data_IF_420527170745
#
_entry.id   IF_420527170745
#
_cell.length_a   1.000
_cell.length_b   1.000
_cell.length_c   1.000
_cell.angle_alpha   90.00
_cell.angle_beta   90.00
_cell.angle_gamma   90.00
#
_symmetry.space_group_name_H-M   'P 1'
#
loop_
_entity.id
_entity.type
_entity.pdbx_description
1 polymer ?
#
# COMPACT_ATOMS: atom_id res chain seq x y z
N UNK A 1 19.20 12.21 33.64
CA UNK A 1 18.43 12.50 32.34
C UNK A 1 18.70 12.31 30.80
N UNK A 2 20.05 11.86 30.63
CA UNK A 2 20.72 11.51 29.59
C UNK A 2 20.30 10.46 28.78
N UNK A 3 19.82 9.33 29.37
CA UNK A 3 19.76 7.92 28.79
C UNK A 3 18.62 7.87 27.45
N UNK A 4 17.35 8.60 28.41
CA UNK A 4 16.52 8.72 27.78
C UNK A 4 15.96 8.90 26.67
N UNK A 5 16.35 9.88 25.91
CA UNK A 5 16.89 10.89 24.82
C UNK A 5 17.60 9.69 24.20
N UNK A 6 18.98 8.75 24.90
CA UNK A 6 19.32 8.55 23.17
C UNK A 6 18.64 7.12 23.02
N UNK A 7 18.13 6.69 23.69
CA UNK A 7 16.77 5.48 23.35
C UNK A 7 15.49 6.00 22.64
N UNK A 8 15.22 7.40 22.77
CA UNK A 8 13.88 7.78 21.72
C UNK A 8 14.73 8.12 20.72
N UNK A 9 15.94 9.05 20.60
CA UNK A 9 16.48 8.67 18.68
C UNK A 9 16.82 7.56 18.54
N UNK A 10 17.08 6.31 19.19
CA UNK A 10 17.52 5.55 18.69
C UNK A 10 16.18 4.79 17.87
N UNK A 11 15.17 4.65 18.69
CA UNK A 11 14.05 3.94 18.80
C UNK A 11 13.26 5.03 17.25
N UNK A 12 13.40 6.10 17.19
CA UNK A 12 13.09 7.18 15.87
C UNK A 12 13.70 6.84 14.50
N UNK A 13 15.33 6.56 14.53
CA UNK A 13 15.64 6.32 13.55
C UNK A 13 15.77 4.92 12.72
N UNK A 14 15.06 3.95 13.79
CA UNK A 14 14.67 2.60 13.11
C UNK A 14 13.40 2.51 12.53
N UNK A 15 12.49 3.20 12.95
CA UNK A 15 10.58 3.82 12.66
C UNK A 15 10.69 4.40 11.42
N UNK A 16 11.71 5.47 11.23
CA UNK A 16 12.08 6.13 9.75
C UNK A 16 12.02 5.42 8.65
N UNK A 17 13.40 4.79 8.57
CA UNK A 17 13.10 3.84 7.05
C UNK A 17 12.22 3.36 7.02
N UNK A 18 11.32 2.00 8.31
CA UNK A 18 9.88 1.42 8.42
C UNK A 18 9.06 2.49 7.44
N UNK A 19 8.71 3.82 7.85
CA UNK A 19 7.68 4.63 7.57
C UNK A 19 8.10 4.96 5.95
N UNK A 20 8.94 4.95 5.62
CA UNK A 20 9.62 5.30 4.34
C UNK A 20 9.28 4.08 3.16
N UNK A 21 9.24 3.10 3.99
CA UNK A 21 8.71 1.99 2.83
C UNK A 21 7.32 2.09 3.37
N UNK A 22 6.35 2.02 4.28
CA UNK A 22 5.45 1.75 4.13
C UNK A 22 4.65 2.64 3.26
N UNK A 23 5.10 4.23 3.15
CA UNK A 23 4.46 4.70 2.11
C UNK A 23 4.99 4.80 1.15
N UNK A 24 6.22 4.66 0.77
CA UNK A 24 6.19 3.52 -1.22
C UNK A 24 5.43 3.01 -1.22
N UNK A 25 5.57 1.92 -0.76
CA UNK A 25 4.06 0.90 -0.63
C UNK A 25 2.84 1.60 -0.71
N UNK A 26 2.48 2.22 -0.18
CA UNK A 26 0.99 2.56 -0.13
C UNK A 26 1.05 3.48 -1.31
N UNK A 27 1.71 4.53 -1.77
CA UNK A 27 1.96 4.82 -2.75
C UNK A 27 1.53 4.33 -3.98
N UNK A 28 2.27 3.16 -4.35
CA UNK A 28 2.65 2.52 -5.03
C UNK A 28 1.01 1.91 -5.62
N UNK A 29 0.66 1.02 -4.19
CA UNK A 29 -0.50 0.36 -4.14
C UNK A 29 -1.65 1.39 -4.63
N UNK A 30 -1.86 2.60 -4.31
CA UNK A 30 -2.97 3.53 -4.35
C UNK A 30 -2.82 3.87 -5.94
N UNK A 31 -1.76 3.81 -6.94
CA UNK A 31 -1.33 4.20 -8.09
C UNK A 31 -2.32 3.35 -9.11
N UNK A 32 -1.85 2.04 -8.35
CA UNK A 32 -2.45 0.76 -9.30
C UNK A 32 -3.79 0.29 -8.99
N UNK A 33 -4.31 0.56 -8.08
CA UNK A 33 -5.71 0.49 -7.97
C UNK A 33 -6.33 1.60 -8.60
N UNK A 34 -5.95 2.77 -9.01
CA UNK A 34 -6.20 3.99 -9.92
C UNK A 34 -6.40 3.31 -11.50
N UNK A 35 -5.53 2.79 -11.79
CA UNK A 35 -5.80 1.43 -12.77
C UNK A 35 -7.49 0.40 -12.85
N UNK A 36 -7.60 0.53 -11.90
CA UNK A 36 -8.89 -0.18 -11.76
C UNK A 36 -10.28 0.88 -12.58
N UNK A 37 -9.73 2.06 -12.27
CA UNK A 37 -10.69 3.13 -12.58
C UNK A 37 -11.00 3.02 -14.21
N UNK A 38 -9.77 2.44 -14.72
CA UNK A 38 -9.97 2.28 -16.60
C UNK A 38 -10.67 0.92 -17.12
N UNK A 39 -10.73 0.22 -16.04
CA UNK A 39 -11.82 -1.00 -16.76
C UNK A 39 -13.38 -0.27 -16.39
N UNK A 40 -14.20 -0.90 -17.35
CA UNK A 40 -15.48 -0.73 -17.12
C UNK A 40 -15.66 -1.52 -15.71
N UNK A 41 -17.05 -0.54 -15.40
CA UNK A 41 -17.95 -0.76 -14.29
C UNK A 41 -17.85 -2.38 -13.86
N UNK A 42 -18.33 -2.99 -14.69
CA UNK A 42 -18.89 -4.50 -14.20
C UNK A 42 -17.43 -5.22 -14.16
N UNK A 43 -16.41 -4.54 -14.62
CA UNK A 43 -15.14 -5.69 -14.56
C UNK A 43 -14.51 -5.15 -13.52
N UNK A 44 -14.92 -4.06 -12.61
CA UNK A 44 -14.11 -3.55 -11.17
C UNK A 44 -14.65 -4.93 -10.23
N UNK A 45 -13.63 -5.37 -9.34
CA UNK A 45 -13.82 -5.77 -8.19
C UNK A 45 -14.86 -5.51 -7.46
N UNK A 46 -14.99 -4.20 -6.91
CA UNK A 46 -15.55 -3.69 -6.43
C UNK A 46 -17.72 -4.12 -6.77
N UNK A 47 -17.66 -4.36 -8.45
CA UNK A 47 -18.98 -4.37 -8.76
C UNK A 47 -19.22 -5.96 -8.35
N UNK A 48 -18.16 -6.88 -7.80
CA UNK A 48 -18.46 -8.13 -7.75
C UNK A 48 -18.87 -8.44 -6.21
N UNK A 49 -17.72 -7.49 -5.37
CA UNK A 49 -17.53 -8.20 -3.74
C UNK A 49 -18.28 -6.91 -2.93
N UNK A 50 -18.66 -5.98 -3.60
CA UNK A 50 -19.64 -4.84 -3.13
C UNK A 50 -18.92 -4.47 -1.95
N UNK A 51 -17.86 -3.99 -1.84
CA UNK A 51 -16.97 -3.08 -1.11
C UNK A 51 -15.75 -2.82 -1.75
N UNK A 52 -15.11 -2.22 -1.59
CA UNK A 52 -13.38 -1.75 -2.26
C UNK A 52 -12.15 -2.18 -0.98
N UNK A 53 -11.74 -3.06 -1.56
CA UNK A 53 -10.46 -3.64 -0.55
C UNK A 53 -9.36 -2.95 -1.24
N UNK A 54 -8.17 -2.09 -0.35
CA UNK A 54 -7.12 -1.26 -0.56
C UNK A 54 -6.20 -1.87 -1.46
N UNK A 55 -5.70 -2.29 -2.37
CA UNK A 55 -4.32 -3.42 -2.70
C UNK A 55 -4.93 -4.40 -3.64
N UNK A 56 -6.52 -4.19 -4.07
CA UNK A 56 -6.77 -5.33 -5.14
C UNK A 56 -5.92 -5.22 -6.46
N UNK A 57 -5.99 -3.98 -6.57
CA UNK A 57 -5.59 -3.27 -8.16
C UNK A 57 -3.83 -4.21 -8.18
N UNK A 58 -2.90 -4.31 -7.13
CA UNK A 58 -1.71 -4.66 -6.91
C UNK A 58 -1.78 -6.43 -7.22
N UNK A 59 -3.03 -7.05 -6.51
CA UNK A 59 -3.27 -8.44 -6.73
C UNK A 59 -3.80 -8.60 -7.76
N UNK A 60 -4.91 -8.09 -8.32
CA UNK A 60 -4.98 -8.52 -10.11
C UNK A 60 -3.84 -8.34 -11.27
N UNK A 61 -3.16 -7.14 -11.06
CA UNK A 61 -1.81 -7.07 -11.51
C UNK A 61 -0.82 -7.86 -11.96
N UNK A 62 -0.82 -8.06 -10.48
CA UNK A 62 0.50 -9.26 -10.46
C UNK A 62 -0.20 -11.08 -11.25
N UNK A 63 -1.26 -11.16 -10.65
CA UNK A 63 -2.21 -12.18 -10.97
C UNK A 63 -2.65 -12.32 -13.14
N UNK A 64 -2.92 -11.34 -13.47
CA UNK A 64 -2.58 -10.99 -14.91
C UNK A 64 -1.33 -11.08 -15.78
N UNK A 65 -0.01 -10.86 -14.92
CA UNK A 65 1.23 -10.64 -15.07
C UNK A 65 1.88 -12.38 -14.97
N UNK A 66 1.19 -13.03 -14.07
CA UNK A 66 1.86 -14.25 -13.68
C UNK A 66 0.98 -15.22 -14.59
N UNK A 67 0.01 -14.81 -14.96
CA UNK A 67 -0.84 -15.98 -15.96
C UNK A 67 -0.35 -16.23 -16.97
#
# INVERSE_FOLDING_TARGET
>A
MGSLRRYLVAGLLVWVPLGVTLLVVRVLVNWLDGTLLLLPPDYRPEAWLGFTIPGLGVVLSIAIVFR
#
